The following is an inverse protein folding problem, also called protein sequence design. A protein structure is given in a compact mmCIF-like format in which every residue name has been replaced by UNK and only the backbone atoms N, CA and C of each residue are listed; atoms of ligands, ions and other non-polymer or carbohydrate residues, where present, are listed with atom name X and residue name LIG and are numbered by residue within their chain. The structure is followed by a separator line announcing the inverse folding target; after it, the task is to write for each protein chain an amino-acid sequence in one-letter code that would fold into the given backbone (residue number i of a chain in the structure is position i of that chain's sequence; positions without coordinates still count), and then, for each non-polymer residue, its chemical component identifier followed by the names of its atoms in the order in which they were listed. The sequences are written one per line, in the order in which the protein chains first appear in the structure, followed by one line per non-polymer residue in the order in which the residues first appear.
data_IF_429254780643
#
_entry.id   IF_429254780643
#
_cell.length_a   1.000
_cell.length_b   1.000
_cell.length_c   1.000
_cell.angle_alpha   90.00
_cell.angle_beta   90.00
_cell.angle_gamma   90.00
#
_symmetry.space_group_name_H-M   'P 1'
#
loop_
_entity.id
_entity.type
_entity.pdbx_description
1 polymer ?
#
# COMPACT_ATOMS: atom_id res chain seq x y z
N UNK A 1 -29.99 -3.74 -20.68
CA UNK A 1 -30.21 -2.26 -20.73
C UNK A 1 -30.16 -1.45 -18.94
N UNK A 2 -30.77 -2.57 -17.98
CA UNK A 2 -30.95 -1.48 -16.74
C UNK A 2 -29.67 -1.22 -16.08
N UNK A 3 -28.76 -2.70 -15.92
CA UNK A 3 -28.13 -2.60 -15.53
C UNK A 3 -26.17 -2.09 -16.10
N UNK A 4 -26.50 -1.03 -17.58
CA UNK A 4 -25.51 -0.62 -17.51
C UNK A 4 -25.83 1.40 -17.13
N UNK A 5 -27.03 1.77 -16.96
CA UNK A 5 -27.57 2.86 -16.42
C UNK A 5 -27.32 2.77 -15.16
N UNK A 6 -27.34 1.81 -14.40
CA UNK A 6 -27.38 1.80 -12.60
C UNK A 6 -25.20 2.13 -12.84
N UNK A 7 -24.68 1.34 -13.61
CA UNK A 7 -23.04 1.40 -13.77
C UNK A 7 -22.98 3.19 -13.77
N UNK A 8 -23.52 3.32 -14.78
CA UNK A 8 -23.32 4.55 -14.89
C UNK A 8 -23.66 6.00 -14.11
N UNK A 9 -24.76 5.39 -13.23
CA UNK A 9 -25.42 6.06 -12.58
C UNK A 9 -24.32 6.24 -10.96
N UNK A 10 -23.93 4.79 -10.85
CA UNK A 10 -23.29 4.45 -9.64
C UNK A 10 -21.40 5.20 -9.93
N UNK A 11 -20.95 5.53 -10.94
CA UNK A 11 -19.98 6.17 -11.22
C UNK A 11 -19.98 7.41 -11.26
N UNK A 12 -20.99 8.18 -11.48
CA UNK A 12 -21.53 9.54 -11.57
C UNK A 12 -21.92 10.04 -9.90
N UNK A 13 -22.36 8.78 -9.12
CA UNK A 13 -22.24 9.07 -7.51
C UNK A 13 -21.20 9.09 -6.99
N UNK A 14 -19.95 8.03 -7.29
CA UNK A 14 -18.73 7.71 -6.58
C UNK A 14 -17.82 9.38 -7.67
N UNK A 15 -17.42 9.93 -8.53
CA UNK A 15 -17.33 11.02 -8.75
C UNK A 15 -17.37 12.10 -8.45
N UNK A 16 -18.78 12.72 -8.58
CA UNK A 16 -19.39 13.35 -7.67
C UNK A 16 -19.05 13.20 -6.43
N UNK A 17 -19.19 12.35 -5.58
CA UNK A 17 -18.90 12.36 -4.22
C UNK A 17 -17.48 12.44 -3.97
N UNK A 18 -16.57 11.53 -4.65
CA UNK A 18 -15.00 12.26 -4.37
C UNK A 18 -15.08 13.74 -4.46
N UNK A 19 -15.33 14.18 -5.82
CA UNK A 19 -15.24 15.68 -6.09
C UNK A 19 -15.39 16.85 -4.93
N UNK A 20 -16.67 16.48 -4.64
CA UNK A 20 -17.29 17.18 -3.28
C UNK A 20 -16.30 17.11 -2.29
N UNK A 21 -15.75 15.38 -1.75
CA UNK A 21 -15.33 15.37 -1.01
C UNK A 21 -13.61 16.15 -0.75
N UNK A 22 -12.87 16.13 -1.54
CA UNK A 22 -11.63 16.59 -2.15
C UNK A 22 -11.82 18.22 -1.88
N UNK A 23 -13.17 18.83 -2.77
CA UNK A 23 -13.33 20.36 -2.32
C UNK A 23 -13.38 21.09 -0.83
N UNK A 24 -14.40 20.13 -0.11
CA UNK A 24 -14.34 20.06 1.59
C UNK A 24 -13.25 19.82 2.15
N UNK A 25 -12.62 18.69 1.91
CA UNK A 25 -10.99 18.38 2.56
C UNK A 25 -10.18 19.67 2.33
N UNK A 26 -9.91 20.45 0.91
CA UNK A 26 -9.43 21.19 0.64
C UNK A 26 -9.58 22.47 1.24
N UNK A 27 -10.76 22.63 1.59
CA UNK A 27 -11.30 23.84 2.40
C UNK A 27 -10.91 24.17 3.76
N UNK A 28 -10.78 22.55 4.37
CA UNK A 28 -10.10 22.28 5.41
C UNK A 28 -8.86 22.31 5.59
N UNK A 29 -7.89 22.35 4.42
CA UNK A 29 -6.87 22.47 4.30
C UNK A 29 -6.10 21.54 4.88
N UNK A 30 -7.25 19.97 4.57
CA UNK A 30 -6.54 18.77 4.65
C UNK A 30 -6.26 18.15 2.94
N UNK A 31 -5.12 17.08 2.97
CA UNK A 31 -5.02 16.80 1.31
C UNK A 31 -6.37 16.42 0.80
N UNK A 32 -6.63 16.25 -0.19
CA UNK A 32 -7.86 15.66 -1.06
C UNK A 32 -8.28 14.61 -0.73
N UNK A 33 -7.38 13.56 -1.08
CA UNK A 33 -7.65 12.15 -1.14
C UNK A 33 -8.09 11.71 0.41
N UNK A 34 -7.96 13.03 1.21
CA UNK A 34 -8.38 12.47 3.10
C UNK A 34 -10.18 12.58 2.43
N UNK A 35 -10.74 13.92 2.11
CA UNK A 35 -11.93 13.85 1.28
C UNK A 35 -12.63 13.13 0.54
N UNK A 36 -11.65 12.35 -0.73
CA UNK A 36 -12.35 11.44 -1.35
C UNK A 36 -12.39 10.09 -0.67
N UNK A 37 -11.75 9.80 0.24
CA UNK A 37 -12.15 8.18 1.05
C UNK A 37 -13.42 8.57 1.96
N UNK A 38 -13.41 9.55 2.53
CA UNK A 38 -14.32 9.65 3.91
C UNK A 38 -15.75 9.88 2.43
N UNK A 39 -15.09 10.22 1.54
CA UNK A 39 -16.75 10.52 0.47
C UNK A 39 -17.33 9.20 -0.31
N UNK A 40 -16.18 8.47 -0.21
CA UNK A 40 -16.22 6.51 -0.65
C UNK A 40 -16.52 5.98 0.69
N UNK A 41 -16.56 5.80 2.03
CA UNK A 41 -17.07 5.85 2.63
C UNK A 41 -18.51 6.03 3.04
N UNK A 42 -18.94 6.96 2.78
CA UNK A 42 -20.26 8.10 2.70
C UNK A 42 -21.05 7.24 2.12
N UNK A 43 -20.52 7.51 0.48
CA UNK A 43 -21.70 6.51 -0.21
C UNK A 43 -21.61 5.15 -0.56
N UNK A 44 -20.19 4.69 0.40
CA UNK A 44 -20.44 2.93 0.28
C UNK A 44 -21.22 2.47 1.59
N UNK A 45 -21.48 1.26 1.77
CA UNK A 45 -22.13 0.34 2.38
C UNK A 45 -22.06 0.70 3.88
N UNK A 46 -21.45 1.24 4.36
CA UNK A 46 -20.84 2.08 5.98
C UNK A 46 -21.88 3.08 6.18
N UNK A 47 -22.90 3.67 5.34
CA UNK A 47 -23.02 4.49 5.51
C UNK A 47 -24.30 4.77 4.95
N UNK A 48 -24.17 5.41 3.58
CA UNK A 48 -25.61 5.68 2.62
C UNK A 48 -26.18 3.96 1.89
N UNK A 49 -24.72 3.63 1.61
CA UNK A 49 -25.41 1.60 0.76
C UNK A 49 -25.53 1.84 -0.74
N UNK A 50 -25.23 3.22 -1.05
CA UNK A 50 -25.87 3.66 -2.81
C UNK A 50 -24.90 2.70 -3.40
N UNK A 51 -23.30 2.45 -3.47
CA UNK A 51 -22.65 1.74 -3.97
C UNK A 51 -22.46 0.29 -3.73
N UNK A 52 -23.11 -1.00 -4.68
CA UNK A 52 -23.25 -2.22 -3.87
C UNK A 52 -21.89 -2.91 -3.56
N UNK A 53 -21.35 -2.91 -2.22
CA UNK A 53 -20.00 -3.88 -1.83
C UNK A 53 -21.08 -5.60 -1.88
N UNK A 54 -20.23 -6.65 -2.22
CA UNK A 54 -20.47 -7.79 -2.40
C UNK A 54 -19.13 -8.43 -1.75
N UNK A 55 -19.40 -9.28 -0.37
CA UNK A 55 -18.35 -9.79 0.11
C UNK A 55 -16.57 -8.83 0.11
N UNK A 56 -17.00 -7.53 0.49
CA UNK A 56 -15.78 -6.57 0.63
C UNK A 56 -15.50 -6.10 -0.98
N UNK A 57 -15.87 -6.73 -2.02
CA UNK A 57 -15.74 -6.19 -2.94
C UNK A 57 -16.50 -5.40 -3.70
N UNK A 58 -16.38 -4.54 -4.86
CA UNK A 58 -17.11 -3.39 -5.61
C UNK A 58 -17.37 -4.29 -6.79
N UNK A 59 -18.17 -4.21 -7.79
CA UNK A 59 -18.11 -3.99 -9.24
C UNK A 59 -17.29 -4.61 -9.72
N UNK A 60 -16.65 -5.48 -10.48
CA UNK A 60 -15.36 -5.98 -10.95
C UNK A 60 -15.05 -4.78 -12.27
N UNK A 61 -16.24 -3.74 -12.70
CA UNK A 61 -15.55 -2.64 -13.40
C UNK A 61 -15.12 -1.58 -12.56
N UNK A 62 -15.24 -1.40 -11.31
CA UNK A 62 -15.02 -0.25 -10.60
C UNK A 62 -13.74 -0.68 -9.82
N UNK A 63 -13.07 -2.46 -9.54
CA UNK A 63 -11.92 -2.25 -8.93
C UNK A 63 -11.01 -2.17 -10.49
N UNK A 64 -10.99 -2.67 -11.46
CA UNK A 64 -10.43 -2.42 -12.45
C UNK A 64 -10.12 -1.24 -12.43
N UNK A 65 -10.93 0.02 -12.55
CA UNK A 65 -10.62 1.45 -12.98
C UNK A 65 -10.05 1.84 -11.51
N UNK A 66 -9.99 1.30 -10.48
CA UNK A 66 -9.25 1.18 -9.11
C UNK A 66 -8.01 1.81 -9.43
N UNK A 67 -7.79 -0.27 -9.53
CA UNK A 67 -6.40 -0.41 -9.62
C UNK A 67 -5.38 0.61 -11.08
N UNK A 68 -6.33 0.93 -12.30
CA UNK A 68 -5.75 1.79 -13.27
C UNK A 68 -5.12 2.82 -12.60
N UNK A 69 -5.69 3.64 -11.48
CA UNK A 69 -5.86 4.61 -11.18
C UNK A 69 -4.84 4.95 -10.30
N UNK A 70 -4.66 3.70 -9.66
CA UNK A 70 -3.24 3.89 -8.11
C UNK A 70 -2.02 3.59 -9.32
N UNK A 71 -1.96 2.82 -10.84
CA UNK A 71 -1.52 2.58 -11.90
C UNK A 71 -0.49 3.47 -12.41
N UNK A 72 -1.67 4.64 -12.82
CA UNK A 72 -1.44 5.82 -13.30
C UNK A 72 -0.83 7.12 -12.26
N UNK A 73 -1.47 6.68 -10.98
CA UNK A 73 -0.96 7.76 -9.65
C UNK A 73 0.69 7.52 -9.46
N UNK A 74 0.97 5.87 -9.36
CA UNK A 74 2.13 5.69 -9.15
C UNK A 74 3.23 5.85 -10.11
N UNK A 75 2.97 5.59 -11.50
CA UNK A 75 3.56 5.98 -12.96
C UNK A 75 4.08 7.64 -12.97
N UNK A 76 3.03 8.38 -12.81
CA UNK A 76 3.04 9.80 -12.50
C UNK A 76 4.30 10.99 -11.50
N UNK A 77 4.11 9.84 -10.57
CA UNK A 77 5.07 10.12 -9.34
C UNK A 77 6.37 9.54 -9.88
N UNK A 78 6.50 8.67 -10.19
CA UNK A 78 7.40 7.80 -10.76
C UNK A 78 8.28 8.65 -11.77
N UNK A 79 7.26 9.65 -12.67
CA UNK A 79 7.86 10.70 -13.80
C UNK A 79 8.40 12.02 -13.11
N UNK A 80 8.11 12.13 -12.31
CA UNK A 80 8.34 13.37 -11.34
C UNK A 80 9.71 13.18 -10.57
N UNK A 81 10.10 12.01 -10.37
CA UNK A 81 11.25 11.44 -9.69
C UNK A 81 12.11 11.34 -10.12
N UNK A 82 13.64 12.18 -9.60
CA UNK A 82 14.51 11.77 -10.99
C UNK A 82 15.70 10.89 -10.30
N UNK A 83 15.83 9.66 -11.04
CA UNK A 83 16.65 8.12 -10.25
C UNK A 83 18.23 8.35 -10.12
N UNK A 84 18.61 9.46 -10.44
CA UNK A 84 19.95 9.59 -10.10
C UNK A 84 19.89 10.71 -8.89
N UNK A 85 18.53 10.84 -8.19
CA UNK A 85 18.44 11.64 -6.52
C UNK A 85 18.13 10.64 -5.67
N UNK A 86 17.57 9.53 -6.50
CA UNK A 86 17.44 8.29 -5.39
C UNK A 86 18.20 8.04 -5.01
N UNK A 87 19.16 7.29 -6.23
CA UNK A 87 20.53 6.82 -5.75
C UNK A 87 21.36 7.76 -4.55
N UNK A 88 21.55 8.46 -4.42
CA UNK A 88 22.14 9.76 -3.86
C UNK A 88 22.17 9.41 -2.34
N UNK A 89 20.44 9.32 -2.12
CA UNK A 89 20.19 9.11 -1.08
C UNK A 89 19.68 7.25 -0.63
N UNK A 90 20.09 6.58 -1.41
CA UNK A 90 20.17 5.11 -0.88
C UNK A 90 20.39 4.75 0.42
N UNK A 91 21.23 5.30 0.61
CA UNK A 91 22.10 4.47 2.11
C UNK A 91 20.84 4.64 3.13
N UNK A 92 20.56 6.22 3.29
CA UNK A 92 19.74 6.64 3.72
C UNK A 92 18.18 6.02 4.07
N UNK A 93 17.89 5.91 2.60
CA UNK A 93 16.40 5.49 2.74
C UNK A 93 16.78 3.68 3.00
N UNK A 94 17.68 2.71 2.91
CA UNK A 94 17.86 1.25 3.26
C UNK A 94 18.01 1.62 5.27
N UNK A 95 18.47 2.37 5.64
CA UNK A 95 18.56 2.55 6.66
C UNK A 95 16.91 2.93 7.38
N UNK A 96 16.02 3.79 6.38
CA UNK A 96 14.86 3.98 6.94
C UNK A 96 13.55 3.05 6.36
N UNK A 97 13.80 2.20 5.74
CA UNK A 97 13.23 0.60 5.46
C UNK A 97 13.60 -0.09 6.34
N UNK A 98 14.53 -0.14 6.54
CA UNK A 98 14.80 -1.56 7.62
C UNK A 98 14.48 -1.33 9.10
N UNK A 99 14.65 -0.03 9.97
CA UNK A 99 13.81 0.55 11.04
C UNK A 99 12.38 0.47 10.56
N UNK A 100 11.93 0.87 9.09
CA UNK A 100 10.38 0.50 9.20
C UNK A 100 9.95 -0.93 8.93
N UNK A 101 10.49 -1.64 9.01
CA UNK A 101 10.56 -3.13 8.83
C UNK A 101 10.48 -3.76 10.92
N UNK A 102 11.70 -3.29 11.05
CA UNK A 102 11.90 -4.18 12.11
C UNK A 102 11.05 -3.67 13.39
N UNK A 103 10.87 -2.22 13.49
CA UNK A 103 10.51 -1.63 14.58
C UNK A 103 8.94 -2.25 14.85
N UNK A 104 7.81 -1.72 13.57
CA UNK A 104 6.69 -2.46 13.18
C UNK A 104 6.77 -3.55 13.66
N UNK A 105 7.26 -4.16 12.74
CA UNK A 105 6.78 -5.98 13.10
C UNK A 105 7.16 -6.61 14.53
N UNK A 106 8.68 -5.57 15.39
CA UNK A 106 8.69 -5.69 16.35
C UNK A 106 7.63 -5.43 17.71
N UNK A 107 7.07 -4.20 17.23
CA UNK A 107 5.85 -3.89 18.05
C UNK A 107 4.91 -4.95 18.06
N UNK A 108 4.42 -5.47 16.42
CA UNK A 108 3.54 -6.64 16.04
C UNK A 108 3.90 -8.01 16.87
N UNK A 109 5.02 -8.43 17.09
CA UNK A 109 5.29 -9.16 17.92
C UNK A 109 4.40 -9.11 19.43
N UNK A 110 5.42 -8.22 20.22
CA UNK A 110 5.05 -7.64 21.14
C UNK A 110 3.28 -7.90 21.51
N UNK A 111 2.58 -7.23 20.58
CA UNK A 111 0.85 -7.13 20.56
C UNK A 111 0.68 -8.52 20.52
N UNK A 112 1.13 -9.49 18.96
CA UNK A 112 0.57 -10.34 18.71
C UNK A 112 0.40 -11.71 20.07
N UNK A 113 1.44 -11.77 20.83
CA UNK A 113 2.03 -12.41 21.92
C UNK A 113 1.19 -12.38 22.95
N UNK A 114 0.46 -10.92 23.58
CA UNK A 114 -0.79 -11.23 23.76
C UNK A 114 -1.97 -11.40 23.59
N UNK A 115 -2.36 -11.36 22.14
CA UNK A 115 -3.96 -12.29 21.51
C UNK A 115 -3.40 -13.59 21.35
N UNK A 116 -2.63 -14.43 21.26
CA UNK A 116 -2.38 -15.48 20.60
C UNK A 116 -0.96 -16.09 21.17
N UNK A 117 -0.92 -17.42 21.54
CA UNK A 117 0.40 -18.06 21.48
C UNK A 117 0.84 -19.18 20.28
N UNK A 118 -0.03 -19.02 19.46
CA UNK A 118 0.67 -19.50 18.23
C UNK A 118 1.55 -18.72 17.29
N UNK A 119 2.57 -19.09 17.16
CA UNK A 119 3.84 -18.50 16.68
C UNK A 119 3.51 -17.93 15.39
N UNK A 120 3.19 -19.03 14.41
CA UNK A 120 2.45 -18.36 12.95
C UNK A 120 1.85 -16.92 12.76
N UNK A 121 0.27 -17.39 13.64
CA UNK A 121 -0.31 -16.11 13.89
C UNK A 121 0.50 -14.72 14.60
N UNK A 122 1.23 -14.66 15.09
CA UNK A 122 2.08 -14.22 15.97
C UNK A 122 2.63 -12.97 14.66
N UNK A 123 3.74 -13.87 14.00
CA UNK A 123 4.25 -13.61 12.48
C UNK A 123 3.30 -13.12 12.04
N UNK A 124 2.27 -13.53 11.18
CA UNK A 124 1.08 -12.73 10.28
C UNK A 124 0.79 -11.70 11.02
N UNK A 125 0.18 -11.43 12.37
CA UNK A 125 -0.16 -10.14 12.78
C UNK A 125 1.13 -8.73 12.45
N UNK A 126 2.31 -9.89 12.74
CA UNK A 126 3.54 -8.54 12.70
C UNK A 126 3.61 -8.32 11.41
N UNK A 127 3.50 -8.90 10.67
CA UNK A 127 3.83 -8.93 9.14
C UNK A 127 2.89 -7.99 8.62
N UNK A 128 1.73 -8.29 9.07
CA UNK A 128 0.48 -6.66 8.81
C UNK A 128 1.15 -5.11 9.00
N UNK A 129 1.61 -5.45 10.62
CA UNK A 129 1.97 -4.22 10.79
C UNK A 129 3.03 -3.38 10.10
N UNK A 130 3.89 -4.16 9.34
CA UNK A 130 5.46 -3.64 8.52
C UNK A 130 4.60 -2.89 6.89
N UNK A 131 3.20 -3.46 6.34
CA UNK A 131 2.70 -2.75 5.08
C UNK A 131 2.55 -1.79 5.12
N UNK A 132 3.22 -0.60 4.20
CA UNK A 132 3.31 0.47 4.10
C UNK A 132 2.42 0.77 3.01
N UNK A 133 1.45 1.84 2.77
CA UNK A 133 1.22 2.51 1.45
C UNK A 133 1.43 3.58 0.65
N UNK A 134 2.79 3.14 -0.45
CA UNK A 134 3.40 4.37 -1.42
C UNK A 134 2.46 4.84 -2.26
N UNK A 135 1.10 4.59 -2.41
CA UNK A 135 0.31 5.04 -3.05
C UNK A 135 -0.33 6.56 -2.48
N UNK A 136 -0.92 6.03 -1.21
CA UNK A 136 -1.55 7.48 -0.92
C UNK A 136 -0.13 8.60 -0.15
N UNK A 137 0.84 8.08 0.23
CA UNK A 137 1.85 8.84 0.78
C UNK A 137 2.27 9.69 -0.19
N UNK A 138 2.65 9.21 -1.53
CA UNK A 138 2.93 10.28 -2.41
C UNK A 138 2.04 11.30 -3.00
N UNK A 139 0.51 10.71 -2.93
CA UNK A 139 -0.26 11.59 -3.12
C UNK A 139 -0.50 12.69 -2.76
N UNK A 140 -0.05 12.15 -0.96
CA UNK A 140 -0.49 13.48 0.24
C UNK A 140 0.74 14.50 -0.09
N UNK A 141 1.83 13.94 -0.49
CA UNK A 141 3.29 14.82 -0.66
C UNK A 141 3.17 15.54 -1.99
N UNK A 142 2.31 15.22 -3.13
CA UNK A 142 1.53 15.35 -4.38
C UNK A 142 1.19 17.06 -3.84
N UNK A 143 -0.19 16.46 -2.93
CA UNK A 143 -0.98 17.53 -2.81
C UNK A 143 -0.40 18.75 -1.87
N UNK A 144 0.59 17.79 -1.16
CA UNK A 144 1.08 19.45 0.09
C UNK A 144 2.16 20.40 -1.11
N UNK A 145 2.42 20.14 -2.50
CA UNK A 145 3.46 20.20 -3.43
C UNK A 145 5.06 20.13 -2.47
N UNK A 146 5.03 18.71 -1.89
CA UNK A 146 6.50 18.95 -0.88
C UNK A 146 7.07 17.61 -2.44
N UNK A 147 7.06 16.79 -3.09
CA UNK A 147 7.75 15.69 -3.38
C UNK A 147 8.81 16.78 -4.16
N UNK A 148 9.21 17.28 -3.77
CA UNK A 148 11.07 18.26 -4.18
C UNK A 148 11.76 18.38 -2.99
N UNK A 149 11.31 18.17 -1.84
CA UNK A 149 11.90 17.93 -0.72
C UNK A 149 12.68 16.79 -0.45
N UNK A 150 14.00 16.93 0.58
CA UNK A 150 14.53 15.66 0.48
C UNK A 150 13.93 14.51 1.58
N UNK A 151 13.15 14.72 2.08
CA UNK A 151 12.71 14.08 3.15
C UNK A 151 11.31 13.39 2.40
N UNK A 152 10.68 13.81 1.28
CA UNK A 152 9.79 13.25 0.40
C UNK A 152 10.30 12.11 -0.50
N UNK A 153 11.74 12.38 -0.85
CA UNK A 153 12.51 11.61 -2.09
C UNK A 153 12.96 10.14 -0.72
N UNK A 154 12.90 10.92 0.61
CA UNK A 154 14.07 9.48 1.72
C UNK A 154 12.43 8.83 1.54
N UNK A 155 11.34 9.28 1.64
CA UNK A 155 10.02 8.24 2.00
C UNK A 155 9.83 7.29 0.90
N UNK A 156 10.06 8.35 -0.46
CA UNK A 156 9.58 7.63 -1.63
C UNK A 156 10.61 7.02 -1.97
N UNK A 157 12.09 6.82 -1.77
CA UNK A 157 12.87 5.71 -1.79
C UNK A 157 12.91 4.46 -0.82
N UNK A 158 12.68 5.06 0.38
CA UNK A 158 12.48 3.88 1.41
C UNK A 158 10.87 2.87 1.50
N UNK A 159 10.30 3.35 0.64
CA UNK A 159 8.86 2.88 0.41
C UNK A 159 9.04 1.28 -0.93
N UNK A 160 10.11 1.46 -1.89
CA UNK A 160 10.33 0.77 -2.97
C UNK A 160 11.08 0.07 -2.20
N UNK A 161 11.89 -0.19 -1.22
CA UNK A 161 12.70 -0.88 -0.06
C UNK A 161 12.12 -1.84 0.10
N UNK A 162 11.16 -1.23 1.53
CA UNK A 162 9.75 -1.76 2.00
C UNK A 162 8.84 -2.68 1.25
N UNK A 163 8.56 -2.53 0.32
CA UNK A 163 7.43 -3.29 -0.52
C UNK A 163 8.17 -4.63 -1.25
N UNK A 164 10.24 -4.68 -1.20
CA UNK A 164 10.13 -5.61 -1.37
C UNK A 164 10.57 -6.37 0.00
N UNK A 165 11.57 -5.65 1.07
CA UNK A 165 11.35 -6.25 2.53
C UNK A 165 10.18 -6.99 2.76
N UNK A 166 9.08 -5.95 2.76
CA UNK A 166 7.55 -6.93 2.75
C UNK A 166 6.95 -8.08 2.47
N UNK A 167 7.17 -8.01 0.80
CA UNK A 167 6.96 -9.15 -0.10
C UNK A 167 7.73 -10.10 0.44
N UNK A 168 8.88 -10.19 1.06
CA UNK A 168 9.99 -11.25 1.52
C UNK A 168 9.61 -12.01 2.78
N UNK A 169 9.14 -11.07 3.88
CA UNK A 169 8.72 -11.19 5.15
C UNK A 169 7.09 -11.93 4.72
N UNK A 170 6.60 -11.61 4.30
CA UNK A 170 5.16 -12.43 3.51
C UNK A 170 5.59 -13.47 3.42
N UNK A 171 6.47 -14.08 2.33
CA UNK A 171 6.90 -15.11 1.41
C UNK A 171 7.31 -16.35 2.98
N UNK A 172 8.57 -15.41 3.66
CA UNK A 172 8.97 -16.45 5.07
C UNK A 172 7.57 -16.31 5.93
N UNK A 173 6.50 -15.97 5.96
CA UNK A 173 5.33 -16.00 7.45
C UNK A 173 5.23 -17.34 6.65
N UNK A 174 4.23 -16.74 5.37
CA UNK A 174 3.22 -17.75 4.62
C UNK A 174 3.62 -19.35 4.37
N UNK A 175 5.23 -19.58 4.48
CA UNK A 175 5.99 -21.08 4.86
C UNK A 175 5.82 -21.11 6.73
N UNK A 176 5.29 -20.85 7.53
CA UNK A 176 4.93 -21.19 8.60
C UNK A 176 3.31 -21.98 8.49
N UNK A 177 2.74 -21.96 7.13
CA UNK A 177 1.70 -22.56 6.86
C UNK A 177 1.76 -23.25 5.74
N UNK A 178 2.55 -23.88 5.03
CA UNK A 178 3.23 -25.02 3.96
C UNK A 178 1.20 -25.24 3.93
N UNK A 179 0.58 -25.04 2.62
CA UNK A 179 -0.32 -25.69 1.85
C UNK A 179 0.30 -27.44 1.81
N UNK A 180 -0.60 -28.65 1.90
CA UNK A 180 0.08 -29.76 2.15
C UNK A 180 0.46 -30.42 0.55
N UNK A 181 0.34 -29.89 0.15
CA UNK A 181 1.11 -30.40 -1.21
C UNK A 181 1.95 -29.73 -2.06
N UNK A 182 2.99 -29.09 -1.29
CA UNK A 182 4.07 -28.41 -1.74
C UNK A 182 5.25 -28.72 -0.69
N UNK A 183 6.42 -30.03 -0.47
CA UNK A 183 7.09 -30.20 -0.01
C UNK A 183 8.60 -30.53 -0.85
N UNK A 184 8.50 -28.76 -1.47
CA UNK A 184 9.80 -28.29 -2.02
C UNK A 184 10.63 -27.98 -0.96
N UNK A 185 11.84 -28.26 -1.37
CA UNK A 185 12.88 -27.35 -0.66
C UNK A 185 12.51 -26.36 -0.55
N UNK A 186 11.76 -25.42 0.81
CA UNK A 186 11.62 -24.90 1.08
C UNK A 186 12.85 -23.20 1.48
N UNK A 187 13.93 -24.14 2.41
CA UNK A 187 14.97 -23.39 2.11
C UNK A 187 15.64 -23.04 0.75
N UNK A 188 15.40 -23.14 -0.26
CA UNK A 188 15.99 -22.89 -1.64
C UNK A 188 15.40 -21.84 -2.33
N UNK A 189 13.68 -21.90 -1.58
CA UNK A 189 12.86 -20.95 -2.11
C UNK A 189 12.73 -19.54 -1.57
N UNK A 190 12.63 -19.92 -0.61
CA UNK A 190 13.58 -18.55 0.85
C UNK A 190 14.82 -17.64 0.73
N UNK A 191 16.01 -18.67 0.04
CA UNK A 191 17.56 -18.03 -0.26
C UNK A 191 17.02 -17.74 -1.89
N UNK A 192 16.42 -18.03 -2.83
CA UNK A 192 15.91 -17.15 -4.05
C UNK A 192 15.39 -16.17 -3.61
N UNK A 193 14.15 -15.92 -2.85
CA UNK A 193 13.62 -14.81 -2.78
C UNK A 193 14.82 -13.59 -1.77
N UNK A 194 15.45 -14.04 -0.90
CA UNK A 194 16.58 -13.27 -0.22
C UNK A 194 17.50 -12.99 -1.22
N UNK A 195 18.20 -14.07 -2.24
CA UNK A 195 18.50 -13.59 -3.03
C UNK A 195 18.63 -12.07 -3.93
N UNK A 196 17.35 -12.66 -4.26
CA UNK A 196 16.69 -11.62 -5.44
C UNK A 196 16.54 -9.95 -4.42
N UNK A 197 16.00 -10.03 -3.12
CA UNK A 197 16.01 -8.92 -2.86
C UNK A 197 17.16 -7.98 -2.00
N UNK A 198 19.15 -8.85 -2.13
CA UNK A 198 19.98 -8.49 -2.29
C UNK A 198 20.53 -8.09 -3.17
N UNK A 199 20.04 -8.72 -4.31
CA UNK A 199 20.51 -8.25 -5.33
C UNK A 199 20.16 -7.02 -5.91
N UNK A 200 18.89 -7.00 -5.88
CA UNK A 200 17.87 -5.71 -6.05
C UNK A 200 18.56 -4.43 -5.19
N UNK A 201 18.42 -4.57 -4.08
CA UNK A 201 19.02 -3.62 -3.14
C UNK A 201 20.59 -2.96 -3.21
N UNK A 202 21.49 -4.25 -3.72
CA UNK A 202 22.48 -3.93 -3.90
C UNK A 202 22.28 -2.87 -5.45
N UNK A 203 21.48 -3.11 -6.10
CA UNK A 203 21.36 -2.81 -7.79
C UNK A 203 21.27 -1.19 -7.44
N UNK A 204 20.51 -0.92 -6.30
CA UNK A 204 19.45 0.46 -6.05
C UNK A 204 20.58 1.03 -5.44
N UNK A 205 21.76 0.63 -4.19
CA UNK A 205 22.80 1.40 -3.51
C UNK A 205 23.62 1.97 -4.09
#
# INVERSE_FOLDING_TARGET
MPQIADLFLQLFIIFAAAQVGAEVAARLKLPSVVGEIGAGMLVGPSVLGWIPIKDGHAPVPFEMLAEIGVVFLMFSVGLETRLGELRRIGRLATVVALFGVIVPFGFGIAWASTQTPEVAKQAFISTAFVATSVAITARVLADLNALGRREAKVILAAAVLDDILAMLLLGAVAAFQPPATQTGSFALRLAILALEALAFVVALT
#
